data_IF_887920651054
#
_entry.id   IF_887920651054
#
_cell.length_a   1.000
_cell.length_b   1.000
_cell.length_c   1.000
_cell.angle_alpha   90.00
_cell.angle_beta   90.00
_cell.angle_gamma   90.00
#
_symmetry.space_group_name_H-M   'P 1'
#
loop_
_entity.id
_entity.type
_entity.pdbx_description
1 polymer ?
#
# COMPACT_ATOMS: atom_id res chain seq x y z
N UNK A 1 6.00 3.92 15.91
CA UNK A 1 5.31 3.38 14.87
C UNK A 1 5.79 2.11 14.65
N UNK A 2 4.82 0.90 14.64
CA UNK A 2 4.22 -0.42 13.93
C UNK A 2 4.03 -0.37 12.08
N UNK A 3 4.16 -1.16 11.96
CA UNK A 3 4.17 -1.20 10.34
C UNK A 3 3.18 -0.77 9.36
N UNK A 4 1.95 -0.94 10.37
CA UNK A 4 0.50 -0.19 10.03
C UNK A 4 0.73 0.75 10.37
N UNK A 5 0.95 1.80 11.16
CA UNK A 5 1.04 3.02 11.04
C UNK A 5 1.66 4.10 10.09
N UNK A 6 2.35 3.58 10.03
CA UNK A 6 3.57 3.63 8.64
C UNK A 6 3.02 3.84 7.24
N UNK A 7 2.55 2.43 7.21
CA UNK A 7 1.71 2.42 6.54
C UNK A 7 0.11 3.22 5.92
N UNK A 8 -0.39 3.20 6.79
CA UNK A 8 -1.40 4.44 6.81
C UNK A 8 -0.95 6.05 7.06
N UNK A 9 0.37 6.07 7.08
CA UNK A 9 0.94 7.72 6.64
C UNK A 9 1.24 7.68 5.09
N UNK A 10 1.84 6.36 5.35
CA UNK A 10 2.48 6.42 3.73
C UNK A 10 1.16 6.47 2.33
N UNK A 11 0.51 5.99 2.79
CA UNK A 11 -0.89 5.91 1.61
C UNK A 11 -1.99 7.33 2.16
N UNK A 12 -2.01 7.58 2.89
CA UNK A 12 -2.45 9.18 3.24
C UNK A 12 -1.54 10.53 2.17
N UNK A 13 -0.07 10.29 2.54
CA UNK A 13 0.72 10.97 1.44
C UNK A 13 0.82 10.61 0.20
N UNK A 14 0.95 9.47 -0.02
CA UNK A 14 0.51 9.12 -1.33
C UNK A 14 -0.88 9.32 -2.03
N UNK A 15 -2.11 9.66 -1.20
CA UNK A 15 -3.62 10.32 -1.95
C UNK A 15 -3.13 11.53 -2.10
N UNK A 16 -2.24 12.71 -1.15
CA UNK A 16 -2.52 13.95 -1.37
C UNK A 16 -1.23 14.33 -2.35
N UNK A 17 0.21 13.69 -2.49
CA UNK A 17 1.07 13.83 -3.20
C UNK A 17 0.86 13.31 -4.70
N UNK A 18 0.80 11.94 -4.87
CA UNK A 18 0.63 11.35 -6.02
C UNK A 18 -0.94 11.04 -6.36
N UNK A 19 -1.93 11.13 -5.61
CA UNK A 19 -3.03 10.95 -6.18
C UNK A 19 -3.19 9.46 -5.90
N UNK A 20 -3.20 8.56 -5.32
CA UNK A 20 -3.18 7.32 -5.19
C UNK A 20 -5.02 7.25 -4.85
N UNK A 21 -5.38 6.59 -5.27
CA UNK A 21 -7.06 6.06 -5.29
C UNK A 21 -7.54 6.13 -3.72
N UNK A 22 -8.62 6.92 -3.35
CA UNK A 22 -9.75 6.28 -2.15
C UNK A 22 -9.78 5.27 -1.41
N UNK A 23 -10.02 4.50 -2.54
CA UNK A 23 -10.67 3.23 -2.38
C UNK A 23 -9.41 2.01 -1.77
N UNK A 24 -7.88 2.43 -3.16
CA UNK A 24 -6.77 1.68 -1.95
C UNK A 24 -6.72 2.45 -0.76
N UNK A 25 -6.82 3.69 -0.24
CA UNK A 25 -6.44 4.09 0.64
C UNK A 25 -7.38 3.99 1.99
N UNK A 26 -9.21 3.53 1.84
CA UNK A 26 -9.86 2.88 2.27
C UNK A 26 -9.10 1.58 3.23
N UNK A 27 -8.88 0.74 2.12
CA UNK A 27 -8.35 -0.75 2.13
C UNK A 27 -7.21 -0.64 3.09
N UNK A 28 -6.32 0.26 3.20
CA UNK A 28 -5.23 0.45 3.90
C UNK A 28 -5.39 0.72 5.15
N UNK A 29 -6.49 1.75 5.29
CA UNK A 29 -6.78 2.41 6.91
C UNK A 29 -7.41 0.86 7.22
N UNK A 30 -8.52 0.34 6.59
CA UNK A 30 -9.13 -1.11 7.03
C UNK A 30 -8.12 -1.84 7.78
N UNK A 31 -7.00 -2.36 6.91
CA UNK A 31 -5.83 -3.13 7.32
C UNK A 31 -4.99 -2.71 8.55
N UNK A 32 -5.26 -1.35 8.55
CA UNK A 32 -4.49 -0.57 9.67
C UNK A 32 -5.21 -0.55 11.13
N UNK A 33 -6.21 -0.53 11.16
CA UNK A 33 -7.54 -0.78 11.68
C UNK A 33 -7.52 -2.26 12.79
N UNK A 34 -7.33 -3.36 11.87
CA UNK A 34 -7.35 -4.43 12.49
C UNK A 34 -5.78 -5.06 12.08
N UNK A 35 -5.03 -4.80 13.31
CA UNK A 35 -3.43 -5.14 13.25
C UNK A 35 -3.45 -6.89 13.70
N UNK A 36 -4.46 -6.92 14.87
CA UNK A 36 -4.71 -8.50 15.32
C UNK A 36 -4.73 -10.05 14.47
N UNK A 37 -5.34 -9.09 12.81
CA UNK A 37 -5.30 -9.93 12.33
C UNK A 37 -4.30 -10.54 11.15
N UNK A 38 -3.59 -9.45 11.14
CA UNK A 38 -2.59 -9.54 10.37
C UNK A 38 -1.01 -9.64 11.06
N UNK A 39 -1.08 -9.74 11.93
CA UNK A 39 0.37 -9.99 13.03
C UNK A 39 1.11 -10.84 12.46
N UNK A 40 0.39 -12.37 11.72
CA UNK A 40 1.21 -13.09 11.01
C UNK A 40 1.90 -12.68 9.65
N UNK A 41 1.17 -11.97 9.01
CA UNK A 41 1.47 -10.98 7.82
C UNK A 41 2.18 -10.19 7.61
N UNK A 42 3.12 -9.71 9.28
CA UNK A 42 4.08 -8.49 8.61
C UNK A 42 4.88 -8.47 7.23
N UNK A 43 5.80 -9.61 6.74
CA UNK A 43 6.14 -9.63 5.25
C UNK A 43 5.38 -9.12 4.20
N UNK A 44 3.92 -9.82 4.04
CA UNK A 44 3.29 -8.72 3.62
C UNK A 44 2.84 -7.50 3.57
N UNK A 45 2.54 -7.08 4.97
CA UNK A 45 2.64 -5.62 5.32
C UNK A 45 3.84 -4.98 5.49
N UNK A 46 5.12 -4.79 5.58
CA UNK A 46 6.50 -4.42 4.87
C UNK A 46 6.28 -4.25 3.14
N UNK A 47 5.50 -5.46 2.56
CA UNK A 47 5.71 -5.76 1.03
C UNK A 47 4.75 -4.33 0.32
N UNK A 48 3.69 -4.21 0.61
CA UNK A 48 2.82 -3.50 0.89
C UNK A 48 3.12 -2.01 0.70
N UNK A 49 3.68 -1.71 2.32
CA UNK A 49 4.25 -0.72 2.38
C UNK A 49 5.46 -0.20 1.86
N UNK A 50 6.37 -0.81 1.40
CA UNK A 50 7.38 -0.40 -0.08
C UNK A 50 6.26 -0.20 -1.13
N UNK A 51 5.39 -0.60 -1.49
CA UNK A 51 4.49 -0.55 -2.77
C UNK A 51 3.74 0.78 -2.55
N UNK A 52 3.94 1.30 -1.53
CA UNK A 52 2.63 2.43 -1.09
C UNK A 52 3.92 3.59 -1.34
N UNK A 53 5.00 3.04 -0.34
CA UNK A 53 5.84 4.48 -0.60
C UNK A 53 6.97 4.59 -1.80
N UNK A 54 6.47 3.54 -2.83
CA UNK A 54 7.16 3.44 -4.21
C UNK A 54 6.29 3.81 -5.33
N UNK A 55 5.19 4.36 -4.65
CA UNK A 55 3.91 4.78 -5.45
C UNK A 55 3.98 5.48 -6.25
N UNK A 56 4.36 5.85 -7.20
CA UNK A 56 5.09 6.84 -7.81
C UNK A 56 4.17 7.75 -9.13
N UNK A 57 2.96 8.30 -8.93
CA UNK A 57 1.81 8.80 -10.00
C UNK A 57 2.98 9.31 -10.97
N UNK A 58 4.34 10.44 -10.84
CA UNK A 58 4.88 10.93 -11.74
C UNK A 58 6.21 10.54 -11.93
N UNK A 59 7.05 9.49 -11.45
CA UNK A 59 7.54 8.38 -11.78
C UNK A 59 8.15 8.14 -13.89
N UNK A 60 6.75 8.27 -14.07
CA UNK A 60 6.49 8.26 -15.85
C UNK A 60 7.14 8.86 -16.53
N UNK A 61 7.71 10.23 -16.23
CA UNK A 61 8.86 10.50 -17.07
C UNK A 61 10.35 10.14 -17.42
N UNK A 62 10.36 9.08 -16.98
CA UNK A 62 11.74 8.31 -17.43
C UNK A 62 10.86 6.54 -17.93
N UNK A 63 11.67 6.56 -19.38
CA UNK A 63 11.13 5.87 -19.50
C UNK A 63 11.82 4.41 -19.08
N UNK A 64 11.20 3.19 -19.09
CA UNK A 64 11.23 1.80 -18.12
C UNK A 64 12.25 2.23 -16.83
N UNK A 65 11.25 1.92 -15.67
CA UNK A 65 10.75 1.55 -14.23
C UNK A 65 9.87 1.04 -14.07
N UNK A 66 10.67 0.46 -12.66
CA UNK A 66 9.72 -0.59 -12.27
C UNK A 66 8.81 -0.04 -11.13
N UNK A 67 7.79 0.66 -12.10
CA UNK A 67 6.67 1.44 -11.39
C UNK A 67 5.87 0.87 -10.87
N UNK A 68 5.48 0.76 -9.50
CA UNK A 68 4.37 -0.08 -8.45
C UNK A 68 3.04 1.13 -9.07
N UNK A 69 2.47 0.09 -9.59
CA UNK A 69 0.97 0.85 -10.16
C UNK A 69 -0.16 0.40 -9.00
N UNK A 70 -1.05 1.10 -9.17
CA UNK A 70 -2.46 0.54 -8.08
C UNK A 70 -2.67 -0.75 -8.12
N UNK A 71 -2.33 -1.73 -9.26
CA UNK A 71 -2.81 -3.22 -9.49
C UNK A 71 -2.00 -3.68 -8.47
N UNK A 72 -0.47 -3.27 -8.43
CA UNK A 72 0.50 -4.19 -7.31
C UNK A 72 0.20 -4.26 -6.02
N UNK A 73 -0.60 -2.94 -5.44
CA UNK A 73 -0.71 -2.49 -3.93
C UNK A 73 -2.10 -3.37 -4.28
N UNK A 74 -3.62 -3.36 -5.24
CA UNK A 74 -4.41 -4.20 -5.21
C UNK A 74 -4.09 -5.81 -4.89
N UNK A 75 -3.43 -6.11 -5.39
CA UNK A 75 -2.59 -7.87 -5.51
C UNK A 75 -2.47 -7.96 -4.22
N UNK A 76 -1.61 -7.27 -3.71
CA UNK A 76 -1.15 -7.21 -2.21
C UNK A 76 -2.21 -7.42 -1.33
N UNK A 77 -2.95 -6.30 -1.04
CA UNK A 77 -4.04 -5.98 -0.59
C UNK A 77 -4.90 -7.20 -0.65
N UNK A 78 -5.37 -7.45 -1.45
CA UNK A 78 -6.23 -9.37 -2.06
C UNK A 78 -5.47 -10.67 -1.15
N UNK A 79 -4.23 -10.66 -1.43
CA UNK A 79 -3.44 -11.63 -1.08
C UNK A 79 -3.61 -11.13 0.83
N UNK A 80 -3.28 -10.14 1.39
CA UNK A 80 -3.48 -9.83 2.57
C UNK A 80 -5.04 -10.16 3.37
N UNK A 81 -5.99 -10.06 2.76
CA UNK A 81 -7.41 -10.44 3.17
C UNK A 81 -7.65 -11.63 2.93
N UNK A 82 -6.84 -12.42 2.33
CA UNK A 82 -7.08 -13.94 2.24
C UNK A 82 -7.42 -14.48 0.72
N UNK A 83 -6.55 -14.50 0.14
CA UNK A 83 -6.22 -15.03 -1.29
C UNK A 83 -6.91 -16.71 -1.15
N UNK A 84 -8.28 -17.03 -2.12
CA UNK A 84 -9.06 -17.87 -2.14
C UNK A 84 -8.07 -19.25 -2.65
#
# INVERSE_FOLDING_TARGET
>A
MGLLERLAEAAQRQYEEADLPEWLLADILEIAGAPECYLRREELIEMLLRQVEAFDSYAGAGCFGDSVSAASIEATLKELRGGD
#
